data_IF_309341681404
#
_entry.id   IF_309341681404
#
_cell.length_a   1.000
_cell.length_b   1.000
_cell.length_c   1.000
_cell.angle_alpha   90.00
_cell.angle_beta   90.00
_cell.angle_gamma   90.00
#
_symmetry.space_group_name_H-M   'P 1'
#
loop_
_entity.id
_entity.type
_entity.pdbx_description
1 polymer ?
#
# COMPACT_ATOMS: atom_id res chain seq x y z
N UNK A 1 32.89 5.14 -17.35
CA UNK A 1 31.27 5.85 -15.96
C UNK A 1 31.38 4.34 -15.04
N UNK A 2 32.15 4.89 -13.80
CA UNK A 2 32.52 4.03 -12.48
C UNK A 2 30.58 3.84 -12.47
N UNK A 3 30.48 2.76 -11.73
CA UNK A 3 29.37 2.12 -10.90
C UNK A 3 29.84 3.01 -9.63
N UNK A 4 28.95 3.52 -9.26
CA UNK A 4 28.98 4.26 -7.41
C UNK A 4 28.10 2.47 -7.04
N UNK A 5 29.60 2.16 -6.26
CA UNK A 5 29.22 0.50 -5.54
C UNK A 5 27.82 1.21 -4.56
N UNK A 6 27.04 0.60 -4.85
CA UNK A 6 25.90 0.50 -4.29
C UNK A 6 25.87 0.75 -2.64
N UNK A 7 25.37 1.74 -2.02
CA UNK A 7 26.17 2.08 -0.98
C UNK A 7 24.65 0.94 0.01
N UNK A 8 25.34 -0.19 1.14
CA UNK A 8 24.13 -1.11 1.56
C UNK A 8 24.10 -0.03 2.55
N UNK A 9 22.62 -0.52 2.86
CA UNK A 9 21.30 0.04 3.78
C UNK A 9 21.69 -0.04 5.84
N UNK A 10 22.53 -1.31 5.60
CA UNK A 10 22.87 -1.75 6.91
C UNK A 10 24.04 -0.93 7.17
N UNK A 11 24.75 -0.56 6.55
CA UNK A 11 26.31 0.27 6.82
C UNK A 11 25.97 1.16 7.81
N UNK A 12 26.65 1.08 9.12
CA UNK A 12 25.92 2.59 10.05
C UNK A 12 26.18 3.73 9.26
N UNK A 13 27.12 4.32 8.39
CA UNK A 13 27.05 5.65 7.54
C UNK A 13 25.77 5.60 7.15
N UNK A 14 25.82 4.65 6.30
CA UNK A 14 24.26 4.86 5.37
C UNK A 14 23.37 5.07 6.34
N UNK A 15 23.02 3.91 7.40
CA UNK A 15 21.78 4.22 7.94
C UNK A 15 21.68 5.48 8.90
N UNK A 16 22.76 6.00 9.12
CA UNK A 16 22.72 7.43 9.87
C UNK A 16 22.33 8.09 8.89
N UNK A 17 22.63 7.98 7.91
CA UNK A 17 22.42 9.30 6.64
C UNK A 17 20.77 9.37 6.47
N UNK A 18 20.35 8.16 6.45
CA UNK A 18 19.03 7.90 5.92
C UNK A 18 18.46 8.62 7.25
N UNK A 19 18.43 8.22 8.19
CA UNK A 19 17.56 9.14 9.57
C UNK A 19 18.24 10.50 9.25
N UNK A 20 18.84 11.30 8.87
CA UNK A 20 19.31 12.94 8.55
C UNK A 20 18.37 13.03 7.33
N UNK A 21 18.51 12.52 6.26
CA UNK A 21 17.56 12.73 4.81
C UNK A 21 16.26 12.67 5.50
N UNK A 22 15.45 11.66 6.07
CA UNK A 22 13.88 11.53 6.57
C UNK A 22 13.66 12.81 7.63
N UNK A 23 14.77 12.95 8.53
CA UNK A 23 14.28 14.09 9.31
C UNK A 23 14.04 15.15 8.96
N UNK A 24 15.13 15.61 7.89
CA UNK A 24 15.11 17.03 7.40
C UNK A 24 13.83 16.72 5.97
N UNK A 25 13.41 15.87 5.28
CA UNK A 25 12.19 15.64 4.52
C UNK A 25 11.18 15.83 5.62
N UNK A 26 10.82 15.25 6.70
CA UNK A 26 9.85 15.24 7.60
C UNK A 26 9.76 17.12 8.11
N UNK A 27 10.83 17.36 8.81
CA UNK A 27 11.12 18.99 9.56
C UNK A 27 10.39 19.84 8.23
N UNK A 28 10.93 20.00 7.37
CA UNK A 28 10.63 20.78 6.13
C UNK A 28 9.05 20.71 5.76
N UNK A 29 8.39 19.32 5.55
CA UNK A 29 7.55 19.29 4.62
C UNK A 29 6.21 18.61 5.39
N UNK A 30 6.74 18.47 6.96
CA UNK A 30 5.48 17.29 7.18
C UNK A 30 4.93 17.82 9.00
N UNK A 31 4.14 17.48 9.41
CA UNK A 31 3.61 17.66 10.32
C UNK A 31 4.45 16.15 11.40
N UNK A 32 4.71 16.29 13.34
CA UNK A 32 5.43 15.42 13.78
C UNK A 32 4.46 13.46 13.24
N UNK A 33 3.25 13.55 12.75
CA UNK A 33 2.80 12.55 12.31
C UNK A 33 2.62 11.83 11.15
N UNK A 34 3.12 12.57 10.06
CA UNK A 34 3.08 12.36 8.53
C UNK A 34 4.38 11.72 8.51
N UNK A 35 4.06 10.14 7.65
CA UNK A 35 5.40 9.82 7.15
C UNK A 35 6.47 10.45 6.05
N UNK A 36 5.63 11.01 5.24
CA UNK A 36 5.95 11.67 4.18
C UNK A 36 6.57 10.10 3.07
N UNK A 37 6.17 9.10 2.92
CA UNK A 37 6.92 8.20 2.61
C UNK A 37 7.64 8.54 1.00
N UNK A 38 6.55 9.35 -0.11
CA UNK A 38 7.16 9.61 -1.12
C UNK A 38 8.07 10.46 -1.83
N UNK A 39 8.16 11.42 -0.26
CA UNK A 39 9.15 12.82 -0.21
C UNK A 39 10.79 11.64 0.23
N UNK A 40 10.36 11.00 1.49
CA UNK A 40 11.44 10.35 1.55
C UNK A 40 12.29 9.47 0.59
N UNK A 41 11.50 8.70 0.10
CA UNK A 41 11.92 7.73 -1.04
C UNK A 41 12.54 8.45 -2.07
N UNK A 42 12.05 9.59 -2.95
CA UNK A 42 12.56 10.54 -3.72
C UNK A 42 14.20 11.22 -3.30
N UNK A 43 14.14 11.45 -1.91
CA UNK A 43 15.48 11.67 -1.43
C UNK A 43 16.31 10.72 -1.53
N UNK A 44 16.12 9.68 -0.89
CA UNK A 44 16.82 8.34 -1.20
C UNK A 44 17.47 7.88 -2.44
N UNK A 45 16.39 8.14 -3.46
CA UNK A 45 16.76 7.74 -4.61
C UNK A 45 17.58 8.94 -5.39
N UNK A 46 17.43 10.11 -4.83
CA UNK A 46 18.58 11.01 -5.14
C UNK A 46 19.79 11.06 -4.48
N UNK A 47 20.09 11.04 -3.34
CA UNK A 47 21.13 10.54 -2.76
C UNK A 47 22.00 9.42 -2.62
N UNK A 48 21.07 8.46 -3.25
CA UNK A 48 22.04 6.59 -3.18
C UNK A 48 21.87 6.09 -4.44
N UNK A 49 20.93 6.95 -5.38
CA UNK A 49 20.45 6.02 -6.79
C UNK A 49 19.62 4.97 -6.73
N UNK A 50 19.12 4.77 -5.21
CA UNK A 50 17.96 3.46 -4.80
C UNK A 50 16.51 3.82 -5.65
N UNK A 51 16.45 3.10 -6.51
CA UNK A 51 14.80 3.54 -7.38
C UNK A 51 13.83 3.90 -6.16
N UNK A 52 13.02 5.05 -6.62
CA UNK A 52 11.79 4.72 -6.00
C UNK A 52 10.84 3.67 -6.28
N UNK A 53 9.98 3.42 -5.47
CA UNK A 53 9.01 2.56 -5.46
C UNK A 53 7.89 2.73 -4.93
N UNK A 54 6.55 2.89 -5.43
CA UNK A 54 5.45 3.21 -4.99
C UNK A 54 4.43 1.78 -4.83
N UNK A 55 3.72 1.89 -4.05
CA UNK A 55 2.28 0.85 -4.04
C UNK A 55 1.52 0.60 -2.73
N UNK A 56 1.43 -0.86 -1.80
CA UNK A 56 0.76 -1.11 -1.02
C UNK A 56 1.71 -1.85 -0.08
N UNK A 57 1.13 -1.90 0.97
CA UNK A 57 2.24 -2.36 2.50
C UNK A 57 1.06 -3.32 3.18
N UNK A 58 1.20 -4.46 3.27
CA UNK A 58 0.59 -5.37 3.66
C UNK A 58 1.43 -5.57 5.29
N UNK A 59 0.41 -5.24 6.24
CA UNK A 59 1.20 -5.29 7.99
C UNK A 59 1.16 -6.45 8.65
N UNK A 60 1.82 -6.84 9.43
CA UNK A 60 1.65 -7.91 9.98
C UNK A 60 0.52 -8.64 10.51
N UNK A 61 -0.52 -7.48 11.06
CA UNK A 61 -1.56 -7.54 11.66
C UNK A 61 -2.74 -8.12 10.45
N UNK A 62 -2.46 -7.70 9.49
CA UNK A 62 -2.85 -8.26 7.85
C UNK A 62 -4.15 -6.67 7.61
N UNK A 63 -3.08 -5.66 8.04
CA UNK A 63 -4.15 -4.15 7.69
C UNK A 63 -3.14 -3.93 6.53
N UNK A 64 -3.85 -3.21 5.38
CA UNK A 64 -3.18 -2.81 4.56
C UNK A 64 -2.81 -1.08 4.19
N UNK A 65 -1.71 -0.80 4.06
CA UNK A 65 -1.19 0.47 3.95
C UNK A 65 -1.46 0.85 2.43
N UNK A 66 -2.83 1.50 2.28
CA UNK A 66 -2.93 1.31 0.48
C UNK A 66 -2.33 2.85 -0.59
N UNK A 67 -1.29 3.29 0.62
CA UNK A 67 -1.03 4.03 -0.22
C UNK A 67 0.96 4.11 0.70
N UNK A 68 2.02 3.58 -0.06
CA UNK A 68 3.00 3.67 0.52
C UNK A 68 4.36 3.92 -0.46
N UNK A 69 5.21 4.48 -0.05
CA UNK A 69 6.74 4.20 -0.88
C UNK A 69 7.35 3.66 -0.54
N UNK A 70 8.76 3.16 -1.24
CA UNK A 70 9.74 2.91 -0.19
C UNK A 70 11.02 2.89 -1.28
N UNK A 71 12.06 2.49 -1.61
CA UNK A 71 13.20 2.06 -2.23
C UNK A 71 13.26 0.97 -2.97
N UNK A 72 13.99 0.59 -3.74
CA UNK A 72 14.78 -0.50 -4.39
C UNK A 72 16.06 -0.81 -4.89
N UNK A 73 17.59 -1.81 -4.12
CA UNK A 73 18.53 -1.16 -4.93
C UNK A 73 18.82 -2.30 -6.04
N UNK A 74 19.71 -2.48 -7.05
CA UNK A 74 19.40 -2.53 -8.13
C UNK A 74 19.95 -4.09 -7.95
N UNK A 75 19.85 -4.94 -6.93
CA UNK A 75 19.94 -6.00 -6.52
C UNK A 75 18.50 -7.04 -6.09
N UNK A 76 17.25 -5.92 -6.33
CA UNK A 76 16.01 -5.92 -5.93
C UNK A 76 15.78 -5.89 -4.36
N UNK A 77 16.28 -5.39 -3.64
CA UNK A 77 16.37 -5.60 -2.41
C UNK A 77 15.75 -4.24 -1.96
N UNK A 78 14.57 -4.78 -0.90
CA UNK A 78 13.59 -3.34 -0.99
C UNK A 78 14.28 -2.75 0.56
N UNK A 79 14.23 -1.44 0.30
CA UNK A 79 14.35 -0.79 1.75
C UNK A 79 13.56 0.59 1.99
N UNK A 80 12.69 0.29 3.13
CA UNK A 80 11.64 1.28 3.75
C UNK A 80 12.22 2.21 4.92
N UNK A 81 12.79 3.26 4.18
CA UNK A 81 12.91 3.77 5.39
C UNK A 81 11.99 4.87 6.25
N UNK A 82 10.41 4.30 5.87
CA UNK A 82 9.51 4.88 6.90
C UNK A 82 8.68 3.97 7.47
N UNK A 83 9.49 2.72 7.67
CA UNK A 83 8.81 1.97 8.37
C UNK A 83 8.17 1.77 9.80
N UNK A 84 8.95 2.90 10.21
CA UNK A 84 8.76 4.20 11.78
C UNK A 84 6.87 4.18 11.68
N UNK A 85 6.22 5.18 10.59
CA UNK A 85 5.14 5.16 10.78
C UNK A 85 4.49 4.33 10.85
N UNK A 86 4.55 2.93 11.13
CA UNK A 86 3.46 1.61 11.15
C UNK A 86 4.33 0.90 12.55
N UNK A 87 5.01 1.37 13.40
CA UNK A 87 5.02 1.63 15.02
C UNK A 87 5.18 -0.32 14.97
N UNK A 88 5.17 -0.59 16.07
CA UNK A 88 5.54 -2.17 15.99
C UNK A 88 4.44 -3.19 15.36
N UNK A 89 3.46 -2.52 14.12
CA UNK A 89 2.77 -3.24 12.64
C UNK A 89 3.63 -3.31 11.62
N UNK A 90 4.94 -3.32 11.97
CA UNK A 90 5.64 -3.46 11.11
C UNK A 90 7.12 -3.78 11.78
N UNK A 91 8.12 -4.07 10.65
CA UNK A 91 9.46 -4.78 10.97
C UNK A 91 10.60 -4.44 11.49
N UNK A 92 10.53 -2.64 12.15
CA UNK A 92 11.43 -1.75 12.66
C UNK A 92 11.14 -0.29 12.52
N UNK A 93 12.13 0.27 12.25
CA UNK A 93 12.20 1.76 11.70
C UNK A 93 12.47 2.08 10.56
N UNK A 94 13.98 1.75 10.33
CA UNK A 94 14.41 1.53 8.69
C UNK A 94 14.24 -0.11 8.53
N UNK A 95 13.64 -0.69 7.17
CA UNK A 95 13.40 -2.19 6.91
C UNK A 95 13.88 -2.21 5.87
N UNK A 96 14.58 -3.08 5.79
CA UNK A 96 15.30 -4.04 4.42
C UNK A 96 14.86 -5.21 4.32
N UNK A 97 14.81 -5.23 3.28
CA UNK A 97 14.15 -6.92 2.87
C UNK A 97 14.57 -7.60 1.46
N UNK A 98 15.40 -8.32 2.09
CA UNK A 98 16.23 -9.45 0.62
C UNK A 98 14.78 -9.81 -0.20
N UNK A 99 15.14 -9.69 -1.61
CA UNK A 99 14.16 -10.23 -2.58
C UNK A 99 13.41 -11.47 -2.65
N UNK A 100 14.14 -12.31 -1.96
CA UNK A 100 13.93 -13.77 -1.98
C UNK A 100 12.85 -14.16 -0.51
N UNK A 101 13.14 -13.12 0.84
CA UNK A 101 12.18 -13.30 1.21
C UNK A 101 10.92 -13.48 0.94
N UNK A 102 10.23 -14.42 1.93
CA UNK A 102 8.63 -13.97 2.02
C UNK A 102 7.84 -12.40 2.39
N UNK A 103 8.76 -11.94 3.03
CA UNK A 103 8.56 -10.44 3.58
C UNK A 103 8.52 -9.68 2.38
N UNK A 104 9.15 -9.72 0.89
CA UNK A 104 9.09 -9.28 -0.05
C UNK A 104 7.37 -9.21 -0.47
N UNK A 105 6.54 -10.49 -0.62
CA UNK A 105 5.28 -10.11 -1.15
C UNK A 105 4.49 -9.25 -0.78
N UNK A 106 4.84 -8.67 0.74
CA UNK A 106 4.17 -7.46 1.14
C UNK A 106 3.94 -5.81 0.80
N UNK A 107 5.09 -6.36 -0.34
CA UNK A 107 5.14 -4.93 -1.31
C UNK A 107 5.23 -4.60 -2.67
N UNK A 108 3.42 -5.20 -2.72
CA UNK A 108 3.64 -4.82 -3.79
C UNK A 108 3.70 -4.10 -5.00
N UNK A 109 4.61 -3.66 -6.11
CA UNK A 109 4.83 -2.50 -6.33
C UNK A 109 3.90 -2.13 -7.50
N UNK A 110 3.34 -0.75 -7.85
CA UNK A 110 2.51 0.42 -8.66
C UNK A 110 1.60 -1.24 -9.28
N UNK A 111 0.48 -0.57 -8.41
CA UNK A 111 -0.37 -1.74 -8.61
C UNK A 111 -0.97 -0.57 -9.91
N UNK A 112 -1.64 -1.29 -10.53
CA UNK A 112 -2.26 -0.97 -12.16
C UNK A 112 -3.31 -0.35 -11.82
N UNK A 113 -3.52 0.63 -12.16
CA UNK A 113 -4.93 1.39 -12.55
C UNK A 113 -6.01 -0.06 -13.29
N UNK A 114 -6.63 -0.26 -12.86
CA UNK A 114 -7.84 -1.05 -13.04
C UNK A 114 -9.03 -0.16 -13.41
N UNK A 115 -10.41 -0.61 -13.89
CA UNK A 115 -11.15 -0.25 -14.57
C UNK A 115 -12.79 -1.55 -14.33
N UNK A 116 -13.43 -0.81 -13.34
CA UNK A 116 -14.21 -2.13 -12.38
C UNK A 116 -15.57 -1.44 -13.16
N UNK A 117 -15.96 -2.70 -14.34
CA UNK A 117 -17.21 -2.78 -15.37
C UNK A 117 -17.54 -3.65 -14.61
N UNK A 118 -19.84 -3.24 -14.54
CA UNK A 118 -20.93 -4.29 -13.56
C UNK A 118 -21.05 -4.59 -14.84
N UNK A 119 -20.99 -5.84 -14.51
CA UNK A 119 -22.38 -6.63 -15.67
C UNK A 119 -23.70 -6.90 -14.58
N UNK A 120 -24.47 -7.13 -15.47
CA UNK A 120 -25.98 -7.02 -15.01
C UNK A 120 -26.82 -8.14 -15.65
N UNK A 121 -27.72 -8.82 -14.75
CA UNK A 121 -28.34 -9.85 -15.64
C UNK A 121 -29.59 -9.09 -16.45
N UNK A 122 -30.28 -10.14 -17.03
CA UNK A 122 -31.25 -9.89 -18.41
C UNK A 122 -32.23 -8.70 -17.59
N UNK A 123 -32.88 -8.80 -15.94
CA UNK A 123 -33.69 -7.92 -15.63
C UNK A 123 -33.06 -6.75 -15.01
N UNK A 124 -31.72 -6.31 -14.97
CA UNK A 124 -30.92 -5.21 -14.30
C UNK A 124 -31.02 -4.86 -13.33
N UNK A 125 -31.63 -5.30 -12.34
CA UNK A 125 -31.50 -5.31 -10.87
C UNK A 125 -30.50 -6.09 -10.45
N UNK A 126 -30.26 -7.19 -10.77
CA UNK A 126 -28.37 -8.43 -9.84
C UNK A 126 -27.51 -8.04 -10.76
N UNK A 127 -26.17 -7.63 -10.11
CA UNK A 127 -24.95 -7.60 -10.73
C UNK A 127 -24.37 -9.15 -10.86
N UNK A 128 -24.53 -9.62 -12.05
CA UNK A 128 -23.86 -10.66 -12.11
C UNK A 128 -22.12 -10.98 -12.58
N UNK A 129 -21.48 -9.85 -12.43
CA UNK A 129 -20.31 -10.01 -11.80
C UNK A 129 -19.69 -8.48 -12.42
N UNK A 130 -18.50 -8.60 -11.65
CA UNK A 130 -17.37 -7.65 -12.16
C UNK A 130 -16.40 -8.06 -12.77
N UNK A 131 -16.12 -7.12 -14.42
CA UNK A 131 -14.41 -7.16 -14.70
C UNK A 131 -13.63 -6.19 -14.50
N UNK A 132 -12.81 -6.16 -14.25
CA UNK A 132 -11.40 -5.89 -13.60
C UNK A 132 -10.74 -5.43 -15.61
N UNK A 133 -10.67 -4.25 -15.73
CA UNK A 133 -9.74 -4.09 -17.01
C UNK A 133 -8.31 -3.12 -17.21
N UNK A 134 -7.32 -3.45 -17.26
CA UNK A 134 -6.55 -2.97 -17.30
C UNK A 134 -5.08 -2.93 -18.21
N UNK A 135 -4.97 -1.96 -19.49
CA UNK A 135 -4.74 -2.18 -20.56
C UNK A 135 -5.21 -3.55 -21.52
N UNK A 136 -4.19 -4.85 -21.97
CA UNK A 136 -4.70 -5.92 -22.25
C UNK A 136 -5.43 -7.20 -22.07
N UNK A 137 -5.07 -6.64 -20.44
CA UNK A 137 -5.44 -7.71 -19.11
C UNK A 137 -6.91 -7.45 -18.52
N UNK A 138 -7.46 -8.59 -18.97
CA UNK A 138 -9.13 -8.73 -18.77
C UNK A 138 -9.50 -9.74 -17.56
N UNK A 139 -9.69 -9.80 -16.40
CA UNK A 139 -9.72 -10.19 -15.52
C UNK A 139 -11.74 -10.27 -14.97
N UNK A 140 -12.66 -11.44 -15.65
CA UNK A 140 -14.05 -11.40 -15.43
C UNK A 140 -14.18 -12.45 -14.14
N UNK A 141 -15.02 -10.99 -13.02
CA UNK A 141 -15.08 -12.23 -11.93
C UNK A 141 -17.01 -12.44 -11.56
N UNK A 142 -17.03 -13.43 -11.11
CA UNK A 142 -18.29 -14.04 -11.23
C UNK A 142 -18.37 -14.34 -9.57
N UNK A 143 -19.75 -14.04 -8.54
CA UNK A 143 -19.62 -14.39 -7.08
C UNK A 143 -19.69 -15.79 -7.31
N UNK A 144 -18.77 -16.45 -6.20
CA UNK A 144 -18.48 -18.00 -5.88
C UNK A 144 -19.68 -18.33 -4.54
N UNK A 145 -19.98 -17.29 -3.60
CA UNK A 145 -21.25 -17.13 -2.82
C UNK A 145 -22.01 -16.63 -3.25
N UNK A 146 -23.20 -17.56 -3.78
CA UNK A 146 -24.31 -16.12 -4.38
C UNK A 146 -25.53 -16.07 -3.00
N UNK A 147 -24.88 -16.69 -2.20
CA UNK A 147 -25.84 -15.66 -0.51
C UNK A 147 -25.36 -14.52 -0.45
N UNK A 148 -23.86 -14.23 -1.19
CA UNK A 148 -23.11 -13.04 -0.10
C UNK A 148 -22.63 -12.60 -1.97
N UNK A 149 -22.88 -12.02 -2.92
CA UNK A 149 -22.02 -11.80 -4.28
C UNK A 149 -21.36 -10.98 -4.52
N UNK A 150 -21.47 -9.58 -3.61
CA UNK A 150 -20.87 -8.66 -3.25
C UNK A 150 -19.73 -8.61 -2.57
N UNK A 151 -19.56 -9.69 -1.11
CA UNK A 151 -18.62 -10.47 -0.74
C UNK A 151 -17.58 -10.86 -1.54
N UNK A 152 -18.20 -11.60 -2.13
CA UNK A 152 -17.33 -13.08 -3.23
C UNK A 152 -16.82 -11.91 -4.10
N UNK A 153 -17.34 -11.50 -4.81
CA UNK A 153 -17.15 -10.16 -5.81
C UNK A 153 -15.65 -9.49 -5.18
N UNK A 154 -16.04 -8.87 -4.04
CA UNK A 154 -15.19 -7.97 -3.20
C UNK A 154 -13.99 -8.49 -2.62
N UNK A 155 -13.84 -9.81 -2.58
CA UNK A 155 -12.30 -10.78 -2.67
C UNK A 155 -12.24 -11.14 -3.81
N UNK A 156 -12.57 -11.29 -5.18
CA UNK A 156 -12.08 -11.78 -5.89
C UNK A 156 -11.53 -10.28 -6.81
N UNK A 157 -12.18 -8.90 -6.58
CA UNK A 157 -11.30 -7.52 -7.12
C UNK A 157 -10.04 -6.92 -6.13
N UNK A 158 -10.33 -7.70 -4.40
CA UNK A 158 -9.02 -7.34 -4.17
C UNK A 158 -7.65 -7.90 -4.32
N UNK A 159 -8.33 -9.49 -4.39
CA UNK A 159 -7.06 -10.37 -5.12
C UNK A 159 -6.59 -10.09 -6.15
N UNK A 160 -7.57 -9.90 -7.35
CA UNK A 160 -7.01 -9.01 -8.88
C UNK A 160 -5.93 -7.64 -8.22
N UNK A 161 -6.56 -6.65 -7.68
CA UNK A 161 -6.02 -5.75 -7.25
C UNK A 161 -4.36 -5.31 -6.44
N UNK A 162 -4.29 -6.56 -6.13
CA UNK A 162 -3.18 -6.73 -4.94
C UNK A 162 -2.40 -8.27 -4.55
N UNK A 163 -3.04 -9.29 -5.31
CA UNK A 163 -2.37 -10.33 -4.93
C UNK A 163 -2.52 -11.30 -4.08
N UNK A 164 -3.67 -10.38 -2.60
CA UNK A 164 -3.94 -11.26 -1.41
C UNK A 164 -4.61 -11.74 -1.19
N UNK A 165 -4.92 -12.62 -0.58
CA UNK A 165 -6.61 -13.00 0.56
C UNK A 165 -6.45 -11.86 1.52
N UNK A 166 -7.20 -10.46 1.48
CA UNK A 166 -7.56 -9.84 2.88
C UNK A 166 -8.80 -10.12 3.53
N UNK A 167 -8.19 -10.01 4.69
CA UNK A 167 -9.33 -10.08 5.97
C UNK A 167 -11.34 -9.61 5.50
N UNK A 168 -11.67 -10.16 6.09
CA UNK A 168 -13.68 -10.13 5.83
C UNK A 168 -13.66 -8.95 5.96
N UNK A 169 -13.37 -7.93 6.93
CA UNK A 169 -13.39 -6.42 7.38
C UNK A 169 -13.34 -5.81 6.34
N UNK A 170 -11.83 -5.93 5.52
CA UNK A 170 -11.60 -5.28 4.38
C UNK A 170 -12.03 -5.35 3.06
N UNK A 171 -12.48 -6.91 2.92
CA UNK A 171 -13.47 -7.60 1.27
C UNK A 171 -14.73 -6.94 2.25
N UNK A 172 -15.38 -6.71 3.29
CA UNK A 172 -17.02 -5.89 3.73
C UNK A 172 -16.59 -4.99 3.51
N UNK A 173 -15.85 -3.87 4.03
CA UNK A 173 -15.96 -2.35 3.27
C UNK A 173 -15.85 -2.47 1.47
N UNK A 174 -14.96 -3.49 1.02
CA UNK A 174 -14.93 -3.29 -0.32
C UNK A 174 -16.38 -3.53 -1.10
N UNK A 175 -16.90 -4.48 -0.39
CA UNK A 175 -18.18 -4.91 -0.73
C UNK A 175 -18.97 -3.70 -0.84
N UNK A 176 -19.88 -3.09 0.49
CA UNK A 176 -20.12 -2.19 0.39
C UNK A 176 -19.99 -0.98 -1.00
N UNK A 177 -18.97 -0.52 -0.84
CA UNK A 177 -18.03 0.34 -2.09
C UNK A 177 -18.47 -0.12 -3.16
N UNK A 178 -18.41 -1.18 -3.75
CA UNK A 178 -18.66 -1.91 -5.22
C UNK A 178 -20.15 -1.70 -5.63
N UNK A 179 -21.38 -2.28 -4.38
CA UNK A 179 -22.57 -2.20 -4.52
C UNK A 179 -22.94 -0.70 -4.50
N UNK A 180 -22.99 0.05 -4.05
CA UNK A 180 -22.88 1.72 -3.99
C UNK A 180 -22.53 2.07 -5.46
N UNK A 181 -21.28 1.54 -6.11
CA UNK A 181 -20.69 1.83 -7.13
C UNK A 181 -21.93 1.80 -8.33
N UNK A 182 -22.14 0.32 -8.27
CA UNK A 182 -22.97 -0.63 -8.98
C UNK A 182 -24.20 0.20 -9.17
N UNK A 183 -24.76 0.56 -7.89
CA UNK A 183 -26.15 1.68 -8.43
C UNK A 183 -25.90 2.49 -9.27
N UNK A 184 -24.94 3.54 -9.02
CA UNK A 184 -25.03 4.78 -9.82
C UNK A 184 -24.28 4.56 -10.78
N UNK A 185 -23.33 3.48 -11.22
CA UNK A 185 -22.37 3.80 -12.57
C UNK A 185 -22.24 2.44 -12.76
N UNK A 186 -21.96 2.15 -14.46
CA UNK A 186 -21.62 0.66 -15.31
C UNK A 186 -20.20 0.79 -15.15
N UNK A 187 -19.30 1.38 -14.53
CA UNK A 187 -17.90 1.55 -14.14
C UNK A 187 -17.94 2.15 -12.89
N UNK A 188 -16.52 1.67 -12.26
CA UNK A 188 -15.80 2.35 -10.89
C UNK A 188 -14.34 2.48 -11.38
N UNK A 189 -13.62 3.10 -10.73
CA UNK A 189 -11.78 2.91 -10.77
C UNK A 189 -11.37 2.31 -9.74
N UNK A 190 -10.14 2.10 -9.63
CA UNK A 190 -10.06 1.43 -8.76
C UNK A 190 -9.92 2.44 -7.57
N UNK A 191 -9.11 3.62 -7.81
CA UNK A 191 -9.35 5.11 -6.70
C UNK A 191 -10.83 5.05 -6.16
N UNK A 192 -12.14 4.50 -6.63
CA UNK A 192 -13.18 4.68 -6.26
C UNK A 192 -13.51 3.68 -4.75
N UNK A 193 -12.74 2.64 -5.01
CA UNK A 193 -12.26 1.72 -4.10
C UNK A 193 -11.53 2.01 -3.38
N UNK A 194 -10.56 1.81 -3.55
CA UNK A 194 -9.30 2.59 -2.47
C UNK A 194 -9.88 3.64 -1.55
N UNK A 195 -10.24 4.79 -1.96
CA UNK A 195 -10.24 5.87 -0.79
C UNK A 195 -10.99 5.11 0.39
N UNK A 196 -12.19 4.57 0.26
CA UNK A 196 -12.84 4.44 1.62
C UNK A 196 -11.90 3.14 2.51
N UNK A 197 -10.51 2.16 1.33
CA UNK A 197 -10.33 1.56 2.49
C UNK A 197 -8.89 2.25 2.66
N UNK A 198 -8.30 3.51 2.16
CA UNK A 198 -7.28 4.24 2.53
C UNK A 198 -7.98 4.84 3.96
N UNK A 199 -8.91 5.41 4.08
CA UNK A 199 -9.72 5.85 5.30
C UNK A 199 -9.99 4.61 6.21
N UNK A 200 -9.91 3.90 6.11
CA UNK A 200 -9.91 2.54 7.06
C UNK A 200 -8.80 2.54 7.45
N UNK A 201 -7.98 2.22 6.45
CA UNK A 201 -6.65 2.07 7.09
C UNK A 201 -6.27 2.89 8.53
N UNK A 202 -6.01 4.17 7.77
CA UNK A 202 -6.07 5.13 8.70
C UNK A 202 -6.14 5.26 10.22
N UNK A 203 -7.87 5.00 9.83
CA UNK A 203 -8.85 4.94 11.34
C UNK A 203 -7.99 4.10 11.91
N UNK A 204 -7.34 2.57 11.50
CA UNK A 204 -7.00 1.42 12.58
C UNK A 204 -5.62 1.89 12.80
N UNK A 205 -4.48 2.44 11.81
CA UNK A 205 -3.34 2.94 12.36
C UNK A 205 -3.52 4.23 13.40
N UNK A 206 -4.30 4.89 13.56
CA UNK A 206 -4.73 6.05 14.27
C UNK A 206 -5.56 5.64 15.49
N UNK A 207 -6.45 4.78 15.46
CA UNK A 207 -7.54 4.04 16.47
C UNK A 207 -7.12 3.52 17.38
N UNK A 208 -5.93 2.53 17.42
CA UNK A 208 -5.12 1.76 18.05
C UNK A 208 -5.03 2.45 19.55
N UNK A 209 -5.56 3.57 20.16
CA UNK A 209 -5.79 3.98 21.46
C UNK A 209 -4.18 4.35 21.83
N UNK A 210 -3.23 4.69 20.90
CA UNK A 210 -1.83 5.08 21.02
C UNK A 210 -1.54 6.61 21.26
N UNK A 211 -0.70 6.99 22.34
CA UNK A 211 -0.64 8.62 21.19
C UNK A 211 0.00 8.86 19.90
N UNK A 212 -0.72 10.27 19.70
CA UNK A 212 -0.28 10.22 18.12
C UNK A 212 1.07 9.95 17.74
N UNK A 213 1.23 8.99 16.74
CA UNK A 213 2.37 8.69 16.22
C UNK A 213 3.39 9.53 16.16
N UNK A 214 4.69 10.02 16.81
CA UNK A 214 5.54 11.09 16.53
C UNK A 214 7.05 10.48 16.16
N UNK A 215 7.21 10.96 14.80
CA UNK A 215 8.20 10.33 14.23
C UNK A 215 9.59 10.58 15.11
N UNK A 216 10.00 9.50 15.23
CA UNK A 216 11.70 9.23 16.10
C UNK A 216 12.43 10.62 15.95
N UNK A 217 12.31 11.50 14.99
CA UNK A 217 13.23 12.63 14.77
C UNK A 217 13.00 13.62 15.41
N UNK A 218 11.65 14.02 15.95
CA UNK A 218 11.04 14.49 16.82
C UNK A 218 11.43 14.45 18.43
N UNK A 219 11.26 13.10 19.07
CA UNK A 219 11.72 12.62 19.97
C UNK A 219 12.88 13.77 20.95
N UNK A 220 12.61 13.86 22.17
CA UNK A 220 14.14 14.46 22.64
C UNK A 220 14.94 12.84 22.66
N UNK A 221 16.21 13.42 22.61
CA UNK A 221 17.10 12.54 22.81
C UNK A 221 17.05 11.65 24.42
N UNK A 222 17.03 10.57 24.05
CA UNK A 222 17.28 9.52 25.53
C UNK A 222 18.63 9.78 25.76
#
# INVERSE_FOLDING_TARGET
MMLATASDPSDAAVLQRIYELRGDVRRRDAWPNDGRCGKVAAALETEFGWQSQYGYLRLLDGTVSWVHCWNRLADGTIVDATADQYQGLWLGDVVTVDPTSPMSANYPHAPREWELRFSRGSNGERVEGVTCVSGDDVQVLSPDDPDRPWLSLARGVLRVLTGWELNDDLAGLAARSLRAKATTAEAASTADLIHPLVIASIQHLGGRGTQAWIASEFLEPI
#
